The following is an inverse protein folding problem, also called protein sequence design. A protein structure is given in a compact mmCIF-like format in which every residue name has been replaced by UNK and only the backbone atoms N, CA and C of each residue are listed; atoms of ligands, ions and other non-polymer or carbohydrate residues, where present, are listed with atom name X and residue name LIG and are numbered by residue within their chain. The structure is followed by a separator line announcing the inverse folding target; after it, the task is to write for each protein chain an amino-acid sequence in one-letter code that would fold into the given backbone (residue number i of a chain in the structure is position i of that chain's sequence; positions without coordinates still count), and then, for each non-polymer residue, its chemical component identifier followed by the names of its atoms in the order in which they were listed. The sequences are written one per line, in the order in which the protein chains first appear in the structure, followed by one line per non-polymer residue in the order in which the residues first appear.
data_IF_155002429872
#
_entry.id   IF_155002429872
#
_cell.length_a   1.000
_cell.length_b   1.000
_cell.length_c   1.000
_cell.angle_alpha   90.00
_cell.angle_beta   90.00
_cell.angle_gamma   90.00
#
_symmetry.space_group_name_H-M   'P 1'
#
loop_
_entity.id
_entity.type
_entity.pdbx_description
1 polymer ?
#
# COMPACT_ATOMS: atom_id res chain seq x y z
N UNK A 1 3.74 -0.87 0.52
CA UNK A 1 4.95 -1.87 0.97
C UNK A 1 4.29 -3.27 0.67
N UNK A 2 5.39 -4.59 0.48
CA UNK A 2 4.88 -5.44 -0.33
C UNK A 2 4.37 -6.97 1.06
N UNK A 3 2.81 -7.27 1.16
CA UNK A 3 2.44 -8.29 1.75
C UNK A 3 2.61 -9.66 0.77
N UNK A 4 3.61 -10.57 2.07
CA UNK A 4 3.82 -12.05 1.11
C UNK A 4 3.26 -13.11 1.98
N UNK A 5 3.60 -14.21 1.60
CA UNK A 5 2.78 -15.30 2.45
C UNK A 5 3.87 -15.16 4.05
N UNK A 6 3.75 -15.82 4.80
CA UNK A 6 4.87 -15.95 6.19
C UNK A 6 5.79 -17.08 5.33
N UNK A 7 5.56 -17.81 4.50
CA UNK A 7 6.64 -19.10 4.45
C UNK A 7 7.80 -18.65 3.33
N UNK A 8 6.95 -17.54 2.53
CA UNK A 8 8.31 -16.92 1.89
C UNK A 8 9.03 -16.49 2.53
N UNK A 9 10.54 -16.42 2.10
CA UNK A 9 11.46 -15.66 2.15
C UNK A 9 11.87 -14.90 0.67
N UNK A 10 11.78 -13.63 0.69
CA UNK A 10 11.84 -12.94 -0.38
C UNK A 10 13.24 -12.07 -0.25
N UNK A 11 14.01 -12.22 -1.14
CA UNK A 11 15.53 -10.83 -0.96
C UNK A 11 15.22 -9.61 -2.07
N UNK A 12 13.99 -8.96 -1.28
CA UNK A 12 14.10 -7.65 -2.26
C UNK A 12 14.56 -6.54 -2.03
N UNK A 13 15.26 -5.88 -2.33
CA UNK A 13 15.93 -4.20 -2.27
C UNK A 13 15.28 -3.47 -3.09
N UNK A 14 15.07 -3.78 -4.32
CA UNK A 14 14.50 -2.79 -5.58
C UNK A 14 13.60 -3.19 -6.51
N UNK A 15 13.31 -2.38 -7.49
CA UNK A 15 12.62 -3.01 -8.17
C UNK A 15 12.98 -3.95 -9.46
N UNK A 16 13.95 -3.56 -9.67
CA UNK A 16 14.84 -4.50 -10.28
C UNK A 16 14.64 -6.21 -9.89
N UNK A 17 14.67 -6.22 -8.49
CA UNK A 17 15.02 -7.87 -7.72
C UNK A 17 13.36 -8.61 -8.71
N UNK A 18 12.13 -7.41 -8.82
CA UNK A 18 11.28 -8.52 -9.02
C UNK A 18 11.27 -9.59 -10.01
N UNK A 19 11.86 -8.97 -10.97
CA UNK A 19 12.26 -9.95 -12.47
C UNK A 19 13.10 -11.26 -12.06
N UNK A 20 13.54 -11.23 -10.46
CA UNK A 20 14.16 -12.66 -10.17
C UNK A 20 13.32 -13.80 -9.25
N UNK A 21 12.27 -13.23 -9.52
CA UNK A 21 10.87 -13.93 -8.88
C UNK A 21 10.04 -14.09 -9.94
N UNK A 22 9.95 -16.22 -9.33
CA UNK A 22 9.20 -17.20 -9.85
C UNK A 22 7.32 -17.07 -10.13
N UNK A 23 7.24 -15.81 -9.95
CA UNK A 23 5.83 -15.86 -9.93
C UNK A 23 5.19 -14.16 -9.80
N UNK A 24 3.80 -13.70 -9.87
CA UNK A 24 3.72 -12.70 -10.31
C UNK A 24 3.36 -11.95 -8.88
N UNK A 25 3.31 -10.78 -8.81
CA UNK A 25 2.90 -9.81 -8.15
C UNK A 25 1.46 -8.98 -8.49
N UNK A 26 0.91 -8.79 -7.31
CA UNK A 26 -0.52 -8.37 -7.10
C UNK A 26 -0.50 -7.03 -7.09
N UNK A 27 -1.56 -5.92 -8.25
CA UNK A 27 -1.07 -4.63 -7.53
C UNK A 27 -3.08 -4.25 -8.03
N UNK A 28 -3.42 -3.62 -7.05
CA UNK A 28 -4.67 -3.21 -7.35
C UNK A 28 -5.01 -2.01 -8.43
N UNK A 29 -6.00 -2.04 -8.87
CA UNK A 29 -6.53 -1.55 -10.36
C UNK A 29 -6.61 0.19 -9.49
N UNK A 30 -5.98 1.12 -10.48
CA UNK A 30 -5.80 2.74 -10.42
C UNK A 30 -5.07 3.18 -9.18
N UNK A 31 -4.21 2.69 -8.46
CA UNK A 31 -3.35 2.42 -7.23
C UNK A 31 -2.08 3.21 -7.75
N UNK A 32 -1.34 4.10 -6.95
CA UNK A 32 -0.55 4.84 -7.52
C UNK A 32 0.91 4.36 -6.24
N UNK A 33 1.76 3.45 -7.04
CA UNK A 33 3.04 2.87 -6.63
C UNK A 33 4.52 3.77 -6.52
N UNK A 34 4.32 4.88 -6.52
CA UNK A 34 5.02 6.23 -6.81
C UNK A 34 5.73 6.53 -8.39
N UNK A 35 5.88 6.83 -8.69
CA UNK A 35 6.72 7.37 -9.78
C UNK A 35 7.82 6.82 -10.62
N UNK A 36 8.95 6.21 -9.67
CA UNK A 36 9.72 5.01 -10.18
C UNK A 36 9.16 4.37 -10.85
N UNK A 37 7.77 3.37 -9.83
CA UNK A 37 7.31 2.22 -10.58
C UNK A 37 6.21 2.80 -11.09
N UNK A 38 5.28 3.41 -11.34
CA UNK A 38 5.02 4.12 -12.97
C UNK A 38 5.83 4.04 -14.15
N UNK A 39 6.85 4.65 -14.01
CA UNK A 39 7.99 4.83 -14.91
C UNK A 39 8.43 3.80 -15.65
N UNK A 40 8.92 2.86 -14.68
CA UNK A 40 9.40 1.53 -15.07
C UNK A 40 8.07 0.58 -15.60
N UNK A 41 7.05 0.68 -15.14
CA UNK A 41 6.03 -0.09 -15.50
C UNK A 41 5.35 -0.04 -16.60
N UNK A 42 5.32 1.36 -17.19
CA UNK A 42 5.43 2.13 -18.48
C UNK A 42 6.10 1.91 -19.48
N UNK A 43 7.19 1.62 -19.11
CA UNK A 43 8.21 1.91 -20.11
C UNK A 43 9.40 0.36 -20.36
N UNK A 44 8.69 -0.51 -19.34
CA UNK A 44 9.38 -1.39 -19.71
C UNK A 44 8.33 -3.43 -19.47
N UNK A 45 7.76 -3.48 -20.94
CA UNK A 45 6.69 -4.53 -20.53
C UNK A 45 6.97 -5.62 -20.11
N UNK A 46 8.37 -6.41 -19.73
CA UNK A 46 8.99 -7.44 -19.22
C UNK A 46 8.60 -6.95 -17.77
N UNK A 47 8.91 -5.67 -17.30
CA UNK A 47 8.42 -5.97 -15.85
C UNK A 47 6.76 -5.45 -15.61
N UNK A 48 6.30 -4.92 -16.75
CA UNK A 48 4.65 -5.05 -16.51
C UNK A 48 4.28 -6.18 -16.18
N UNK A 49 4.64 -7.14 -17.34
CA UNK A 49 4.25 -8.23 -17.14
C UNK A 49 4.62 -9.32 -15.82
N UNK A 50 5.51 -9.17 -14.98
CA UNK A 50 5.49 -9.47 -13.31
C UNK A 50 4.80 -9.11 -12.68
N UNK A 51 3.02 -8.09 -13.36
CA UNK A 51 2.15 -7.85 -12.40
C UNK A 51 0.72 -8.22 -12.54
N UNK A 52 -0.38 -8.85 -12.05
CA UNK A 52 -1.44 -8.86 -11.95
C UNK A 52 -2.40 -8.31 -11.65
N UNK A 53 -3.03 -7.54 -12.09
CA UNK A 53 -4.03 -6.52 -11.35
C UNK A 53 -5.71 -6.98 -10.93
N UNK A 54 -5.82 -6.74 -9.95
CA UNK A 54 -7.52 -6.96 -8.96
C UNK A 54 -7.91 -5.74 -8.73
N UNK A 55 -9.46 -5.70 -8.80
CA UNK A 55 -9.83 -4.96 -8.40
C UNK A 55 -9.91 -4.47 -6.92
N UNK A 56 -9.64 -4.94 -5.76
CA UNK A 56 -9.59 -4.46 -4.72
C UNK A 56 -8.45 -5.19 -3.66
N UNK A 57 -8.24 -4.96 -2.85
CA UNK A 57 -7.18 -6.06 -1.95
C UNK A 57 -7.67 -7.24 -1.02
N UNK A 58 -9.07 -7.31 -0.98
CA UNK A 58 -9.84 -8.88 -0.70
C UNK A 58 -9.27 -9.53 -2.02
N UNK A 59 -9.80 -9.31 -3.07
CA UNK A 59 -9.18 -10.29 -4.62
C UNK A 59 -7.85 -10.75 -4.44
N UNK A 60 -6.67 -9.50 -3.83
CA UNK A 60 -5.40 -9.83 -4.08
C UNK A 60 -5.11 -10.94 -2.90
N UNK A 61 -5.63 -10.65 -1.88
CA UNK A 61 -5.42 -11.83 -0.31
C UNK A 61 -5.68 -13.38 -0.79
N UNK A 62 -7.22 -13.54 -1.53
CA UNK A 62 -7.48 -14.60 -2.13
C UNK A 62 -6.65 -15.01 -3.05
N UNK A 63 -6.17 -14.26 -4.25
CA UNK A 63 -5.26 -14.76 -4.83
C UNK A 63 -4.09 -15.46 -4.39
N UNK A 64 -3.19 -14.78 -3.42
CA UNK A 64 -2.36 -14.82 -2.97
C UNK A 64 -2.24 -16.51 -2.00
N UNK A 65 -3.13 -16.75 -1.13
CA UNK A 65 -3.88 -17.67 -0.85
C UNK A 65 -3.84 -18.87 -1.86
N UNK A 66 -4.79 -18.58 -2.75
CA UNK A 66 -4.47 -19.80 -3.83
C UNK A 66 -3.29 -19.91 -4.65
N UNK A 67 -2.49 -19.02 -3.96
CA UNK A 67 -0.68 -19.39 -4.69
C UNK A 67 -0.84 -18.64 -6.10
N UNK A 68 -1.63 -18.46 -6.31
CA UNK A 68 -1.59 -17.29 -7.89
C UNK A 68 -0.56 -16.12 -8.14
N UNK A 69 -0.42 -15.62 -6.83
CA UNK A 69 0.62 -14.45 -6.96
C UNK A 69 1.19 -14.93 -5.66
N UNK A 70 3.06 -14.38 -5.49
CA UNK A 70 3.70 -14.44 -4.51
C UNK A 70 3.69 -13.52 -3.47
N UNK A 71 2.67 -12.40 -4.01
CA UNK A 71 2.61 -10.85 -2.88
C UNK A 71 2.19 -9.77 -3.55
N UNK A 72 1.26 -8.91 -3.12
CA UNK A 72 0.68 -7.64 -3.48
C UNK A 72 1.27 -6.53 -2.52
N UNK A 73 1.07 -5.05 -3.16
CA UNK A 73 1.45 -4.25 -2.54
C UNK A 73 -0.12 -4.04 -2.00
N UNK A 74 0.08 -2.90 -1.16
CA UNK A 74 -0.51 -2.58 -0.08
C UNK A 74 -0.60 -1.15 0.68
N UNK A 75 -1.04 -0.25 1.13
CA UNK A 75 -0.66 0.47 2.13
C UNK A 75 -0.18 0.16 3.59
N UNK A 76 0.83 0.66 4.10
CA UNK A 76 1.65 -0.22 5.39
C UNK A 76 0.32 0.17 6.79
N UNK A 77 -0.20 1.20 6.96
CA UNK A 77 -1.60 1.30 7.58
C UNK A 77 -2.36 0.40 7.55
N UNK A 78 -2.95 0.29 6.57
CA UNK A 78 -4.05 -0.37 6.36
C UNK A 78 -3.60 -1.67 6.54
N UNK A 79 -2.41 -2.39 5.72
CA UNK A 79 -1.86 -3.81 6.15
C UNK A 79 -1.84 -4.44 7.84
N UNK A 80 -1.09 -3.34 8.11
CA UNK A 80 -0.83 -3.46 9.88
C UNK A 80 -2.49 -3.71 10.53
N UNK A 81 -3.43 -2.93 9.92
CA UNK A 81 -4.09 -3.00 10.97
C UNK A 81 -5.18 -4.55 10.44
N UNK A 82 -5.23 -5.06 9.23
CA UNK A 82 -5.83 -6.13 8.71
C UNK A 82 -4.85 -7.18 9.26
N UNK A 83 -3.77 -7.39 9.29
CA UNK A 83 -2.67 -8.00 9.95
C UNK A 83 -3.36 -8.51 11.51
N UNK A 84 -3.72 -7.37 12.25
CA UNK A 84 -3.90 -7.63 13.43
C UNK A 84 -5.53 -7.51 13.60
N UNK A 85 -6.04 -7.52 12.98
CA UNK A 85 -8.07 -7.75 12.93
C UNK A 85 -8.73 -8.79 12.13
N UNK A 86 -8.30 -9.14 10.97
CA UNK A 86 -8.38 -10.27 9.67
C UNK A 86 -8.13 -11.19 9.86
N UNK A 87 -8.83 -12.05 9.78
CA UNK A 87 -8.02 -13.45 9.84
C UNK A 87 -7.85 -14.06 8.97
N UNK A 88 -7.93 -13.25 7.65
CA UNK A 88 -7.79 -14.15 5.96
C UNK A 88 -6.51 -13.62 5.74
N UNK A 89 -5.64 -12.71 7.24
CA UNK A 89 -4.27 -12.13 7.16
C UNK A 89 -3.41 -12.74 8.02
N UNK A 90 -4.02 -14.03 8.75
CA UNK A 90 -2.60 -14.35 9.73
C UNK A 90 -2.03 -15.23 8.87
N UNK A 91 -2.13 -15.40 7.79
CA UNK A 91 -0.66 -16.15 7.13
C UNK A 91 0.07 -15.83 6.23
N UNK A 92 -0.09 -14.10 6.55
CA UNK A 92 0.56 -13.52 5.93
C UNK A 92 1.60 -12.31 6.58
N UNK A 93 3.05 -11.88 5.88
CA UNK A 93 3.33 -10.77 6.36
C UNK A 93 3.82 -9.80 5.48
N UNK A 94 4.36 -8.28 5.96
CA UNK A 94 4.46 -7.12 5.79
C UNK A 94 6.56 -7.51 5.36
N UNK A 95 6.77 -7.98 3.93
CA UNK A 95 8.44 -7.27 3.33
C UNK A 95 9.02 -5.93 4.22
N UNK A 96 10.05 -6.05 4.43
CA UNK A 96 10.75 -4.67 4.84
C UNK A 96 10.60 -3.91 3.11
N UNK A 97 10.77 -4.54 2.44
CA UNK A 97 10.87 -3.16 1.23
C UNK A 97 9.63 -2.44 1.10
N UNK A 98 10.44 -1.36 0.81
CA UNK A 98 8.63 0.19 0.34
C UNK A 98 8.92 0.29 -0.95
N UNK A 99 7.99 -0.20 -1.38
CA UNK A 99 8.00 -0.13 -3.08
C UNK A 99 7.70 1.69 -3.41
N UNK A 100 7.23 2.44 -2.43
CA UNK A 100 7.01 3.98 -2.25
C UNK A 100 6.83 4.49 -0.96
N UNK A 101 7.15 5.65 -0.48
CA UNK A 101 7.17 6.29 0.38
C UNK A 101 6.54 7.71 0.39
N UNK A 102 5.61 7.97 0.10
CA UNK A 102 4.87 9.68 0.10
C UNK A 102 3.92 10.22 1.00
N UNK A 103 4.08 11.51 0.89
CA UNK A 103 3.03 12.08 1.91
C UNK A 103 1.48 11.89 1.19
N UNK A 104 0.46 11.66 2.63
CA UNK A 104 -1.22 11.88 2.23
C UNK A 104 -1.29 12.70 2.47
N UNK A 105 -2.19 13.30 1.26
CA UNK A 105 -3.17 14.36 1.29
C UNK A 105 -4.84 14.13 1.63
N UNK A 106 -4.94 15.43 2.26
CA UNK A 106 -6.70 15.70 2.30
C UNK A 106 -7.09 15.82 1.11
N UNK A 107 -8.42 15.55 0.25
CA UNK A 107 -8.86 15.68 -0.74
C UNK A 107 -9.77 16.88 -0.38
N UNK A 108 -10.41 17.92 -0.52
CA UNK A 108 -11.57 18.64 -0.08
C UNK A 108 -12.12 19.30 -1.76
N UNK A 109 -13.51 19.20 -1.62
CA UNK A 109 -14.36 19.67 -3.32
C UNK A 109 -14.07 21.38 -3.07
N UNK A 110 -13.75 21.80 -3.96
CA UNK A 110 -13.76 22.87 -4.45
C UNK A 110 -14.89 23.56 -4.35
N UNK A 111 -16.17 22.76 -4.75
CA UNK A 111 -17.81 22.99 -4.78
C UNK A 111 -18.12 23.12 -3.59
N UNK A 112 -18.03 22.37 -2.59
CA UNK A 112 -18.47 22.57 -1.44
C UNK A 112 -17.79 22.82 -0.24
N UNK A 113 -16.81 23.14 -0.01
CA UNK A 113 -15.90 23.13 1.27
C UNK A 113 -15.39 25.17 0.78
N UNK A 114 -15.65 25.75 1.61
CA UNK A 114 -15.64 27.03 1.62
C UNK A 114 -14.38 27.62 1.98
N UNK A 115 -13.78 28.58 1.32
CA UNK A 115 -12.46 29.54 1.90
C UNK A 115 -12.27 29.13 3.57
N UNK A 116 -13.35 29.65 3.99
CA UNK A 116 -13.81 29.72 5.79
C UNK A 116 -13.77 28.16 6.52
N UNK A 117 -14.40 27.41 5.76
CA UNK A 117 -14.59 26.23 6.03
C UNK A 117 -13.04 25.27 5.94
N UNK A 118 -12.29 25.75 5.09
CA UNK A 118 -10.66 24.61 4.80
C UNK A 118 -10.11 25.14 5.52
N UNK A 119 -9.80 26.57 6.00
CA UNK A 119 -9.31 27.35 6.91
C UNK A 119 -9.35 26.55 8.75
N UNK A 120 -10.66 26.42 8.90
CA UNK A 120 -11.30 25.34 10.17
C UNK A 120 -10.67 24.53 10.01
N UNK A 121 -10.61 23.30 9.05
CA UNK A 121 -10.28 21.85 9.16
C UNK A 121 -8.79 22.24 9.42
N UNK A 122 -8.10 22.99 8.48
CA UNK A 122 -6.62 22.95 9.03
C UNK A 122 -6.24 23.49 10.28
N UNK A 123 -7.05 24.41 10.80
CA UNK A 123 -6.53 24.58 12.14
C UNK A 123 -6.67 23.60 12.98
N UNK A 124 -7.84 22.96 12.74
CA UNK A 124 -8.21 21.74 13.76
C UNK A 124 -7.20 20.30 13.33
N UNK A 125 -6.83 19.99 12.46
CA UNK A 125 -6.09 19.39 11.73
C UNK A 125 -4.41 19.52 12.69
N UNK A 126 -3.77 21.05 12.33
CA UNK A 126 -2.71 21.29 13.00
C UNK A 126 -2.63 21.33 14.23
N UNK A 127 -3.86 21.25 15.11
CA UNK A 127 -3.73 21.25 16.73
C UNK A 127 -3.71 19.78 16.94
N UNK A 128 -4.42 19.25 16.33
CA UNK A 128 -4.78 17.46 16.57
C UNK A 128 -3.53 16.96 16.55
N UNK A 129 -2.03 17.58 15.05
CA UNK A 129 -1.30 16.94 14.49
C UNK A 129 0.04 16.67 16.00
N UNK A 130 -0.25 18.61 16.45
CA UNK A 130 1.16 18.41 17.08
C UNK A 130 0.29 18.62 18.59
N UNK A 131 -0.78 18.36 18.89
CA UNK A 131 -0.80 17.55 20.37
C UNK A 131 -0.48 16.06 20.07
N UNK A 132 -0.18 15.17 18.85
CA UNK A 132 0.74 13.93 19.01
C UNK A 132 -0.56 12.60 18.60
N UNK A 133 -2.23 13.12 18.43
CA UNK A 133 -3.37 12.44 17.90
C UNK A 133 -3.25 11.84 17.16
N UNK A 134 -2.25 12.17 15.86
CA UNK A 134 -2.23 11.37 14.77
C UNK A 134 -1.36 9.72 15.14
N UNK A 135 -0.54 10.13 15.81
CA UNK A 135 0.54 8.87 15.75
C UNK A 135 0.25 8.35 16.99
N UNK A 136 -0.30 8.57 17.90
CA UNK A 136 -1.34 7.93 19.22
C UNK A 136 -2.38 6.76 18.82
N UNK A 137 -2.93 7.15 17.33
CA UNK A 137 -4.17 6.53 16.76
C UNK A 137 -2.83 5.32 16.02
N UNK A 138 -1.86 5.89 14.97
CA UNK A 138 -1.13 5.26 14.40
C UNK A 138 -0.52 4.19 15.27
N UNK A 139 0.07 4.43 16.06
CA UNK A 139 0.96 3.05 17.33
C UNK A 139 -0.16 2.03 18.20
N UNK A 140 -1.56 2.23 17.59
CA UNK A 140 -2.26 1.23 18.39
C UNK A 140 -2.43 -0.52 17.36
N UNK A 141 -2.02 0.25 16.06
CA UNK A 141 -2.10 -0.62 14.85
C UNK A 141 -0.47 -1.17 14.19
N UNK A 142 0.75 -0.51 14.93
CA UNK A 142 2.41 -0.79 14.63
C UNK A 142 2.75 -1.93 15.57
#
# INVERSE_FOLDING_TARGET
VLVVNNDFDLNINSLADFKTLNNKIGIENGAFYGNNFDKKYKSEPAFANLFVHAVNTDMLINMLKAKRIIGFFEDRYSSSYKLKTQTQYKEVKVHSYLVNQDVVYFGFSKKSVSPKLLARLKKAYDTANSAGKFEAVVKRYR
#
